data_IF_792165788689
#
_entry.id   IF_792165788689
#
_cell.length_a   1.000
_cell.length_b   1.000
_cell.length_c   1.000
_cell.angle_alpha   90.00
_cell.angle_beta   90.00
_cell.angle_gamma   90.00
#
_symmetry.space_group_name_H-M   'P 1'
#
loop_
_entity.id
_entity.type
_entity.pdbx_description
1 polymer ?
#
# COMPACT_ATOMS: atom_id res chain seq x y z
N UNK A 1 -40.39 48.33 -41.20
CA UNK A 1 -40.12 48.46 -42.75
C UNK A 1 -39.05 48.64 -42.55
N UNK A 2 -38.26 47.29 -43.83
CA UNK A 2 -38.66 46.61 -45.40
C UNK A 2 -37.51 46.75 -45.95
N UNK A 3 -36.95 45.53 -46.63
CA UNK A 3 -36.11 44.89 -47.51
C UNK A 3 -34.76 45.32 -47.23
N UNK A 4 -33.92 44.13 -47.35
CA UNK A 4 -33.57 43.17 -48.42
C UNK A 4 -32.46 44.04 -49.22
N UNK A 5 -31.32 42.88 -49.89
CA UNK A 5 -30.85 41.67 -50.36
C UNK A 5 -30.10 41.54 -51.16
N UNK A 6 -28.90 40.10 -51.09
CA UNK A 6 -28.53 39.82 -51.80
C UNK A 6 -26.71 39.29 -51.43
N UNK A 7 -26.53 38.29 -51.07
CA UNK A 7 -26.42 36.67 -52.08
C UNK A 7 -25.56 36.96 -53.23
N UNK A 8 -24.01 36.59 -52.43
CA UNK A 8 -23.78 35.05 -54.18
C UNK A 8 -22.55 34.31 -53.29
N UNK A 9 -21.86 33.01 -53.08
CA UNK A 9 -22.01 32.12 -53.80
C UNK A 9 -20.69 30.99 -53.25
N UNK A 10 -21.90 29.77 -53.24
CA UNK A 10 -20.12 28.67 -52.99
C UNK A 10 -19.31 28.30 -54.14
N UNK A 11 -18.34 27.12 -54.26
CA UNK A 11 -19.12 25.94 -53.83
C UNK A 11 -17.96 25.17 -52.85
N UNK A 12 -19.05 24.23 -52.44
CA UNK A 12 -18.44 22.81 -51.94
C UNK A 12 -18.03 22.10 -53.25
N UNK A 13 -17.00 21.19 -52.61
CA UNK A 13 -17.09 19.97 -53.47
C UNK A 13 -16.35 18.74 -52.79
N UNK A 14 -16.87 17.94 -52.32
CA UNK A 14 -15.88 16.76 -52.43
C UNK A 14 -14.80 16.10 -52.55
N UNK A 15 -13.91 15.33 -52.28
CA UNK A 15 -13.96 14.07 -51.60
C UNK A 15 -12.65 13.46 -51.64
N UNK A 16 -12.12 12.77 -50.35
CA UNK A 16 -11.11 11.38 -50.67
C UNK A 16 -9.63 11.92 -50.99
N UNK A 17 -8.38 11.77 -50.10
CA UNK A 17 -7.56 10.92 -49.81
C UNK A 17 -6.96 10.46 -48.90
N UNK A 18 -6.68 9.21 -48.36
CA UNK A 18 -6.18 8.74 -46.86
C UNK A 18 -4.74 9.13 -47.16
N UNK A 19 -4.40 9.70 -45.73
CA UNK A 19 -2.63 9.15 -45.25
C UNK A 19 -2.35 8.07 -45.57
N UNK A 20 -1.16 7.22 -46.58
CA UNK A 20 -0.36 5.93 -46.07
C UNK A 20 -0.15 5.22 -45.33
N UNK A 21 -0.16 4.34 -45.05
CA UNK A 21 0.48 2.98 -44.42
C UNK A 21 1.88 3.36 -44.29
N UNK A 22 2.77 2.87 -43.00
CA UNK A 22 3.85 2.77 -42.97
C UNK A 22 3.92 1.69 -41.59
N UNK A 23 3.83 0.68 -42.44
CA UNK A 23 3.83 -0.88 -41.23
C UNK A 23 5.45 -0.72 -40.82
N UNK A 24 5.52 -0.88 -39.40
CA UNK A 24 6.88 -1.56 -39.06
C UNK A 24 6.40 -2.53 -38.03
N UNK A 25 6.42 -3.85 -38.44
CA UNK A 25 6.49 -4.62 -37.70
C UNK A 25 7.60 -5.37 -37.17
N UNK A 26 7.20 -5.02 -36.15
CA UNK A 26 8.48 -5.83 -34.56
C UNK A 26 7.51 -6.83 -34.19
N UNK A 27 8.02 -8.38 -34.74
CA UNK A 27 7.36 -9.83 -34.38
C UNK A 27 7.63 -10.14 -32.25
N UNK A 28 7.04 -10.40 -32.15
CA UNK A 28 7.36 -11.21 -30.65
C UNK A 28 7.32 -12.62 -30.92
N UNK A 29 8.45 -13.43 -30.64
CA UNK A 29 8.30 -14.53 -30.46
C UNK A 29 8.11 -15.68 -29.78
N UNK A 30 6.87 -16.19 -30.04
CA UNK A 30 6.64 -17.38 -28.99
C UNK A 30 7.69 -18.25 -28.56
N UNK A 31 6.95 -19.37 -27.14
CA UNK A 31 8.13 -19.97 -26.52
C UNK A 31 8.72 -21.26 -27.16
N UNK A 32 10.22 -21.88 -26.91
CA UNK A 32 10.81 -22.84 -27.31
C UNK A 32 10.79 -23.61 -25.82
N UNK A 33 10.20 -24.50 -25.48
CA UNK A 33 10.76 -25.67 -25.23
C UNK A 33 11.80 -26.31 -25.11
N UNK A 34 12.52 -26.37 -24.09
CA UNK A 34 14.01 -27.40 -23.84
C UNK A 34 13.95 -27.95 -22.69
N UNK A 35 14.39 -29.65 -22.39
CA UNK A 35 14.90 -29.79 -21.62
C UNK A 35 16.37 -30.31 -21.07
N UNK A 36 16.54 -30.81 -19.75
CA UNK A 36 18.08 -30.41 -19.62
C UNK A 36 18.92 -31.61 -20.12
N UNK A 37 20.29 -31.22 -19.94
CA UNK A 37 21.43 -32.40 -20.17
C UNK A 37 22.61 -31.93 -20.28
N UNK A 38 23.77 -31.62 -19.77
CA UNK A 38 25.11 -32.70 -19.71
C UNK A 38 25.98 -31.19 -19.90
N UNK A 39 27.12 -31.52 -18.88
CA UNK A 39 28.13 -30.54 -18.59
C UNK A 39 29.15 -30.87 -19.75
N UNK A 40 30.19 -29.65 -19.58
CA UNK A 40 31.32 -30.14 -19.92
C UNK A 40 33.02 -30.30 -18.81
N UNK A 41 33.21 -31.10 -19.05
CA UNK A 41 34.86 -30.88 -18.46
C UNK A 41 36.03 -29.86 -18.76
N UNK A 42 36.79 -30.04 -18.10
CA UNK A 42 38.25 -28.69 -18.75
C UNK A 42 39.33 -28.86 -17.65
N UNK A 43 39.64 -30.15 -17.49
CA UNK A 43 41.23 -30.23 -18.69
C UNK A 43 41.66 -29.30 -17.70
N UNK A 44 43.18 -30.14 -17.77
CA UNK A 44 44.31 -29.22 -16.84
C UNK A 44 45.31 -28.58 -17.39
N UNK A 45 45.86 -27.56 -16.86
CA UNK A 45 47.50 -26.82 -17.27
C UNK A 45 48.09 -26.75 -15.91
N UNK A 46 49.71 -27.30 -16.53
CA UNK A 46 50.94 -27.85 -15.61
C UNK A 46 51.92 -26.43 -15.42
N UNK A 47 52.12 -26.09 -14.68
CA UNK A 47 53.25 -24.90 -14.66
C UNK A 47 53.36 -24.68 -13.03
N UNK A 48 54.58 -24.73 -12.33
CA UNK A 48 55.93 -24.26 -12.66
C UNK A 48 57.23 -25.31 -11.81
N UNK A 49 57.82 -25.87 -11.60
CA UNK A 49 59.31 -26.29 -11.19
C UNK A 49 60.71 -24.98 -9.79
N UNK A 50 60.19 -25.14 -8.50
CA UNK A 50 61.68 -24.61 -8.39
C UNK A 50 61.89 -24.87 -6.76
N UNK A 51 62.42 -25.96 -6.34
CA UNK A 51 64.25 -26.11 -6.03
C UNK A 51 64.05 -25.93 -4.82
N UNK A 52 64.74 -27.02 -3.95
CA UNK A 52 65.48 -27.33 -2.78
C UNK A 52 64.87 -27.12 -1.51
N UNK A 53 64.72 -27.73 -0.48
CA UNK A 53 65.60 -27.72 0.72
C UNK A 53 65.53 -28.78 1.39
N UNK A 54 66.73 -30.11 1.52
CA UNK A 54 66.88 -30.79 2.55
C UNK A 54 65.87 -30.19 4.15
N UNK A 55 65.07 -30.80 4.91
CA UNK A 55 64.86 -31.08 6.35
C UNK A 55 64.73 -32.49 6.32
N UNK A 56 65.65 -33.38 7.67
CA UNK A 56 65.51 -34.19 8.33
C UNK A 56 63.98 -34.85 9.16
N UNK A 57 63.75 -35.95 8.36
CA UNK A 57 62.80 -36.72 9.14
C UNK A 57 62.78 -37.42 10.62
N UNK A 58 62.70 -36.79 11.67
CA UNK A 58 63.04 -37.61 12.53
C UNK A 58 61.39 -37.79 12.96
N UNK A 59 61.59 -38.93 13.01
CA UNK A 59 60.09 -40.04 13.69
C UNK A 59 58.92 -38.83 14.69
N UNK A 60 58.23 -38.73 14.51
CA UNK A 60 57.12 -37.81 15.63
C UNK A 60 56.53 -39.39 16.20
N UNK A 61 56.86 -39.52 17.28
CA UNK A 61 55.93 -40.33 18.52
C UNK A 61 54.39 -39.97 18.32
N UNK A 62 53.83 -40.99 19.15
CA UNK A 62 52.21 -41.02 18.67
C UNK A 62 51.50 -39.94 19.23
N UNK A 63 51.50 -38.53 18.81
CA UNK A 63 50.49 -37.60 19.29
C UNK A 63 49.18 -37.73 19.67
N UNK A 64 48.92 -38.08 20.76
CA UNK A 64 47.54 -38.11 21.90
C UNK A 64 46.63 -37.90 20.96
N UNK A 65 45.56 -38.77 21.24
CA UNK A 65 43.93 -39.04 20.36
C UNK A 65 43.38 -37.39 20.60
N UNK A 66 43.11 -36.88 19.27
CA UNK A 66 42.15 -36.02 19.71
C UNK A 66 41.16 -36.23 20.41
N UNK A 67 40.66 -35.06 21.35
CA UNK A 67 39.16 -34.92 21.84
C UNK A 67 38.11 -35.38 21.02
N UNK A 68 37.33 -36.33 20.71
CA UNK A 68 36.32 -35.83 19.71
C UNK A 68 35.24 -34.95 20.07
N UNK A 69 35.33 -34.23 19.29
CA UNK A 69 33.68 -32.95 19.76
C UNK A 69 32.74 -33.47 19.99
N UNK A 70 31.91 -33.53 21.41
CA UNK A 70 30.89 -34.24 21.72
C UNK A 70 29.53 -33.88 20.44
N UNK A 71 29.66 -34.88 19.78
CA UNK A 71 28.25 -34.51 19.09
C UNK A 71 26.89 -33.95 19.77
N UNK A 72 26.54 -32.70 18.75
CA UNK A 72 25.60 -32.45 19.69
C UNK A 72 24.37 -33.03 19.63
N UNK A 73 23.78 -33.09 21.15
CA UNK A 73 22.84 -34.26 20.93
C UNK A 73 21.44 -33.67 20.13
N UNK A 74 20.81 -34.49 19.59
CA UNK A 74 19.65 -34.67 18.83
C UNK A 74 18.99 -33.73 19.31
N UNK A 75 18.11 -32.71 18.79
CA UNK A 75 17.36 -32.02 19.48
C UNK A 75 15.64 -32.74 19.18
N UNK A 76 15.12 -33.21 19.83
CA UNK A 76 14.00 -34.09 20.30
C UNK A 76 12.39 -33.37 19.65
N UNK A 77 11.59 -34.05 19.29
CA UNK A 77 10.54 -33.54 19.04
C UNK A 77 9.10 -32.89 20.19
N UNK A 78 10.10 -33.14 21.64
CA UNK A 78 9.01 -32.49 22.80
C UNK A 78 10.29 -30.96 22.78
N UNK A 79 11.90 -31.34 22.88
CA UNK A 79 12.70 -29.61 22.70
C UNK A 79 12.48 -28.76 21.45
N UNK A 80 11.71 -29.80 20.19
CA UNK A 80 11.09 -28.71 19.51
C UNK A 80 9.81 -28.31 19.59
N UNK A 81 8.79 -28.87 20.38
CA UNK A 81 7.43 -28.27 20.59
C UNK A 81 7.62 -27.56 21.71
N UNK A 82 8.24 -27.26 22.38
CA UNK A 82 8.81 -26.33 23.67
C UNK A 82 9.06 -24.77 23.02
N UNK A 83 9.97 -25.16 22.06
CA UNK A 83 10.32 -23.71 21.24
C UNK A 83 9.21 -23.37 19.92
N UNK A 84 7.63 -23.93 19.97
CA UNK A 84 7.37 -23.18 19.42
C UNK A 84 6.31 -21.93 20.30
N UNK A 85 5.92 -20.77 19.56
CA UNK A 85 5.46 -19.48 20.16
C UNK A 85 4.59 -19.23 19.19
N UNK A 86 3.61 -18.43 19.53
CA UNK A 86 2.53 -17.03 18.57
C UNK A 86 3.46 -16.43 18.49
N UNK A 87 3.33 -15.61 17.06
CA UNK A 87 3.76 -14.59 16.74
C UNK A 87 3.20 -13.50 17.05
N UNK A 88 3.46 -12.39 17.80
CA UNK A 88 2.61 -11.36 17.94
C UNK A 88 2.09 -10.55 16.66
N UNK A 89 1.11 -9.89 16.57
CA UNK A 89 1.26 -9.28 15.04
C UNK A 89 1.92 -7.66 15.04
N UNK A 90 2.60 -7.32 16.07
CA UNK A 90 4.03 -6.82 16.22
C UNK A 90 5.33 -7.39 15.47
N UNK A 91 5.52 -8.99 15.66
CA UNK A 91 6.34 -9.65 15.36
C UNK A 91 6.52 -9.75 13.82
N UNK A 92 5.24 -10.28 13.46
CA UNK A 92 4.41 -10.44 12.40
C UNK A 92 5.18 -8.93 11.79
N UNK A 93 4.71 -8.15 11.60
CA UNK A 93 4.59 -6.45 11.03
C UNK A 93 5.50 -6.37 11.11
N UNK A 94 6.84 -6.21 12.23
CA UNK A 94 7.98 -6.24 11.86
C UNK A 94 9.43 -7.14 11.03
N UNK A 95 8.99 -8.16 10.96
CA UNK A 95 9.18 -9.19 10.25
C UNK A 95 8.83 -9.47 8.72
N UNK A 96 7.58 -9.30 8.13
CA UNK A 96 6.72 -8.63 7.21
C UNK A 96 6.34 -7.55 6.84
N UNK A 97 7.01 -6.63 7.50
CA UNK A 97 6.90 -5.25 6.87
C UNK A 97 6.64 -4.71 5.17
N UNK A 98 7.78 -5.77 4.72
CA UNK A 98 7.32 -5.35 3.07
C UNK A 98 6.31 -5.77 2.30
N UNK A 99 5.57 -6.93 3.19
CA UNK A 99 4.30 -7.43 2.39
C UNK A 99 2.89 -6.54 2.59
N UNK A 100 3.28 -5.52 3.62
CA UNK A 100 2.11 -4.63 3.88
C UNK A 100 2.49 -3.40 3.33
N UNK A 101 3.53 -2.97 2.05
CA UNK A 101 3.75 -2.05 1.59
C UNK A 101 4.94 -1.06 1.86
N UNK A 102 5.33 -1.31 3.33
CA UNK A 102 6.11 -0.34 4.16
C UNK A 102 7.33 -0.76 3.98
N UNK A 103 8.26 -1.21 3.32
CA UNK A 103 9.32 -1.51 2.96
C UNK A 103 10.42 -0.79 3.29
N UNK A 104 9.80 0.21 2.59
CA UNK A 104 11.21 1.81 2.57
C UNK A 104 10.18 2.83 2.92
N UNK A 105 10.87 3.93 3.33
CA UNK A 105 10.62 5.50 3.61
C UNK A 105 9.73 6.03 2.70
N UNK A 106 9.77 5.80 1.27
CA UNK A 106 9.07 6.65 0.39
C UNK A 106 7.98 5.48 0.04
N UNK A 107 7.71 4.36 0.09
CA UNK A 107 6.73 3.46 -0.11
C UNK A 107 5.98 3.40 0.96
N UNK A 108 6.48 3.62 1.90
CA UNK A 108 5.40 3.66 3.50
C UNK A 108 4.52 5.32 3.15
N UNK A 109 4.93 6.45 2.79
CA UNK A 109 4.36 7.23 2.68
C UNK A 109 3.04 6.81 2.00
N UNK A 110 3.65 6.70 0.55
CA UNK A 110 2.41 6.56 -0.79
C UNK A 110 1.90 5.46 0.06
N UNK A 111 1.81 4.51 0.75
CA UNK A 111 1.33 3.53 0.81
C UNK A 111 0.23 4.12 2.16
N UNK A 112 0.67 4.90 2.75
CA UNK A 112 -0.51 5.46 3.85
C UNK A 112 -1.25 6.62 3.13
N UNK A 113 -1.17 7.28 2.07
CA UNK A 113 -1.83 7.95 1.75
C UNK A 113 -2.85 7.27 0.96
N UNK A 114 -2.29 5.88 -0.25
CA UNK A 114 -3.28 5.13 -0.71
C UNK A 114 -4.23 4.71 0.53
N UNK A 115 -3.91 3.92 1.04
CA UNK A 115 -4.60 3.31 2.07
C UNK A 115 -6.33 4.44 2.53
N UNK A 116 -5.51 5.35 2.99
CA UNK A 116 -6.37 6.56 3.65
C UNK A 116 -7.12 7.19 2.18
N UNK A 117 -6.81 7.34 1.15
CA UNK A 117 -7.91 7.97 -0.44
C UNK A 117 -8.62 6.63 -0.34
N UNK A 118 -7.92 5.63 -0.82
CA UNK A 118 -9.02 4.34 -1.21
C UNK A 118 -10.01 4.21 -0.64
N UNK A 119 -9.64 4.14 1.00
CA UNK A 119 -11.02 4.10 2.05
C UNK A 119 -12.11 5.40 1.77
N UNK A 120 -11.20 6.68 2.10
CA UNK A 120 -12.39 7.67 1.48
C UNK A 120 -13.50 7.74 0.95
N UNK A 121 -12.50 7.01 -0.44
CA UNK A 121 -13.83 6.75 -1.78
C UNK A 121 -14.55 6.18 -1.51
N UNK A 122 -14.00 5.28 -1.01
CA UNK A 122 -14.96 3.89 -0.93
C UNK A 122 -16.67 4.02 -0.08
N UNK A 123 -15.75 4.81 1.07
CA UNK A 123 -16.78 4.94 2.02
C UNK A 123 -17.76 6.21 1.43
N UNK A 124 -17.31 7.48 0.80
CA UNK A 124 -18.46 8.27 0.29
C UNK A 124 -19.22 7.58 -1.26
N UNK A 125 -18.94 6.30 -1.80
CA UNK A 125 -19.60 5.71 -2.86
C UNK A 125 -20.35 4.67 -2.53
N UNK A 126 -20.15 3.63 -1.12
CA UNK A 126 -20.84 3.31 -0.97
C UNK A 126 -22.29 4.04 -0.33
N UNK A 127 -21.75 5.30 0.53
CA UNK A 127 -22.77 5.99 1.01
C UNK A 127 -23.97 7.02 -0.33
N UNK A 128 -23.66 6.45 -1.71
CA UNK A 128 -24.06 7.60 -2.94
C UNK A 128 -23.50 9.17 -2.27
N UNK A 129 -22.54 9.54 -1.70
CA UNK A 129 -21.82 10.74 -1.57
C UNK A 129 -21.04 11.26 -2.60
N UNK A 130 -21.05 12.16 -3.16
CA UNK A 130 -19.60 12.64 -4.29
C UNK A 130 -18.53 12.65 -3.51
N UNK A 131 -17.17 12.31 -3.74
CA UNK A 131 -16.13 12.49 -2.98
C UNK A 131 -15.93 13.82 -2.74
N UNK A 132 -15.43 14.25 -1.99
CA UNK A 132 -14.79 15.72 -1.41
C UNK A 132 -13.91 15.20 -0.50
N UNK A 133 -12.56 14.84 -0.97
CA UNK A 133 -11.32 14.43 0.12
C UNK A 133 -10.28 15.80 0.35
N UNK A 134 -10.10 15.63 1.38
CA UNK A 134 -8.79 16.64 1.52
C UNK A 134 -7.33 15.99 2.16
N UNK A 135 -7.01 15.80 1.24
CA UNK A 135 -5.12 15.35 1.55
C UNK A 135 -4.05 16.78 2.18
N UNK A 136 -3.66 16.58 3.59
CA UNK A 136 -2.78 17.78 3.98
C UNK A 136 -0.97 16.45 4.33
N UNK A 137 -0.37 16.93 3.84
CA UNK A 137 1.37 16.13 4.31
C UNK A 137 1.90 17.50 4.68
N UNK A 138 1.85 17.17 6.07
CA UNK A 138 2.72 18.18 6.87
C UNK A 138 4.27 17.29 7.10
N UNK A 139 5.96 18.46 6.86
CA UNK A 139 6.84 17.74 6.99
C UNK A 139 7.53 18.10 8.78
N UNK A 140 7.33 17.65 9.88
CA UNK A 140 7.42 17.48 10.65
C UNK A 140 8.77 17.68 11.34
N UNK A 141 9.59 16.91 10.72
CA UNK A 141 10.94 16.95 10.50
C UNK A 141 11.69 16.20 9.24
N UNK A 142 13.02 15.73 9.19
CA UNK A 142 13.55 15.70 8.07
C UNK A 142 12.81 14.21 6.99
N UNK A 143 12.71 13.58 8.73
CA UNK A 143 12.63 12.16 7.56
C UNK A 143 10.95 12.05 8.26
N UNK A 144 10.22 13.19 9.06
CA UNK A 144 8.87 12.67 9.86
C UNK A 144 7.93 13.80 9.27
N UNK A 145 6.74 12.63 9.04
CA UNK A 145 5.60 13.31 8.13
C UNK A 145 4.28 13.24 9.05
N UNK A 146 3.07 14.31 8.99
CA UNK A 146 2.17 13.55 9.16
C UNK A 146 1.44 14.04 8.08
N UNK A 147 0.13 12.69 7.73
CA UNK A 147 -0.85 12.68 6.67
C UNK A 147 -1.87 12.90 7.30
N UNK A 148 -2.51 13.64 7.03
CA UNK A 148 -3.89 13.82 7.20
C UNK A 148 -5.25 13.51 5.87
N UNK A 149 -5.89 13.05 5.91
CA UNK A 149 -7.06 12.76 4.87
C UNK A 149 -8.05 12.96 5.44
N UNK A 150 -9.09 13.39 5.21
CA UNK A 150 -10.25 14.02 5.82
C UNK A 150 -11.54 13.89 4.08
N UNK A 151 -12.33 12.97 4.30
CA UNK A 151 -13.77 13.02 3.55
C UNK A 151 -14.89 13.79 4.19
N UNK A 152 -15.83 13.16 3.26
CA UNK A 152 -17.07 14.25 3.15
C UNK A 152 -18.12 12.96 3.46
N UNK A 153 -17.79 11.66 3.65
CA UNK A 153 -18.31 10.54 3.68
C UNK A 153 -19.36 10.26 4.70
N UNK A 154 -20.04 9.09 5.13
CA UNK A 154 -20.94 8.82 6.15
C UNK A 154 -20.44 9.08 7.49
N UNK A 155 -19.28 9.16 7.91
CA UNK A 155 -18.67 9.56 9.07
C UNK A 155 -18.92 7.65 9.69
N UNK A 156 -18.09 7.60 10.82
CA UNK A 156 -17.95 5.65 11.09
C UNK A 156 -18.64 6.36 12.80
N UNK A 157 -19.44 5.14 12.83
CA UNK A 157 -20.40 4.99 14.30
C UNK A 157 -19.14 4.78 15.48
N UNK A 158 -19.35 5.96 16.55
CA UNK A 158 -18.31 5.99 17.73
C UNK A 158 -17.53 4.45 18.37
N UNK A 159 -18.56 3.68 18.66
CA UNK A 159 -18.00 2.51 18.52
C UNK A 159 -17.25 1.19 17.84
N UNK A 160 -17.08 1.86 16.58
CA UNK A 160 -16.54 1.05 15.66
C UNK A 160 -15.51 1.65 15.56
N UNK A 161 -14.92 2.76 15.58
CA UNK A 161 -13.83 3.42 15.35
C UNK A 161 -12.22 2.90 16.23
N UNK A 162 -12.59 2.78 17.25
CA UNK A 162 -11.11 1.98 17.53
C UNK A 162 -10.84 0.49 17.17
N UNK A 163 -11.70 -0.26 16.33
CA UNK A 163 -11.78 -1.43 16.22
C UNK A 163 -11.03 -1.04 14.56
N UNK A 164 -11.94 -0.34 14.02
CA UNK A 164 -11.28 -0.28 12.52
C UNK A 164 -9.77 0.83 12.81
N UNK A 165 -9.13 1.24 13.02
CA UNK A 165 -7.52 1.85 13.03
C UNK A 165 -6.88 1.76 14.39
N UNK A 166 -7.61 0.84 15.62
CA UNK A 166 -6.96 -0.22 16.53
C UNK A 166 -6.90 -1.78 16.10
N UNK A 167 -7.38 -2.47 14.95
CA UNK A 167 -7.44 -3.79 15.22
C UNK A 167 -6.84 -4.32 14.01
N UNK A 168 -5.65 -4.81 13.37
CA UNK A 168 -5.36 -5.56 12.25
C UNK A 168 -6.48 -6.74 11.60
N UNK A 169 -6.85 -7.21 10.55
CA UNK A 169 -7.64 -7.95 10.45
C UNK A 169 -8.96 -7.65 10.56
N UNK A 170 -9.23 -5.93 10.91
CA UNK A 170 -11.33 -5.65 11.39
C UNK A 170 -11.36 -4.79 9.92
N UNK A 171 -12.45 -5.29 9.47
CA UNK A 171 -13.17 -4.36 8.75
C UNK A 171 -14.49 -4.94 7.86
N UNK A 172 -15.35 -3.96 7.39
CA UNK A 172 -16.59 -4.69 6.61
C UNK A 172 -16.26 -5.16 5.30
N UNK A 173 -15.22 -5.26 4.76
CA UNK A 173 -14.63 -5.49 3.31
C UNK A 173 -14.79 -7.53 3.19
N UNK A 174 -14.28 -7.93 4.61
CA UNK A 174 -13.96 -9.32 4.57
C UNK A 174 -14.32 -10.83 4.27
N UNK A 175 -15.89 -9.93 4.70
CA UNK A 175 -17.31 -11.68 4.51
C UNK A 175 -17.97 -10.70 2.86
N UNK A 176 -17.97 -10.04 1.96
CA UNK A 176 -18.33 -9.40 0.76
C UNK A 176 -17.74 -9.77 -0.19
N UNK A 177 -18.10 -10.28 -1.02
CA UNK A 177 -17.47 -10.68 -2.55
C UNK A 177 -18.46 -9.80 -3.44
N UNK A 178 -17.31 -8.29 -3.26
CA UNK A 178 -17.80 -6.52 -3.72
C UNK A 178 -16.51 -6.30 -3.96
N UNK A 179 -16.45 -6.07 -5.41
CA UNK A 179 -15.28 -4.87 -6.27
C UNK A 179 -15.08 -4.06 -5.41
N UNK A 180 -14.33 -3.72 -4.26
CA UNK A 180 -13.78 -2.05 -3.82
C UNK A 180 -11.97 -2.14 -4.13
N UNK A 181 -11.49 -0.61 -3.43
CA UNK A 181 -10.29 -0.61 -3.92
C UNK A 181 -9.13 -1.58 -2.70
N UNK A 182 -10.04 -1.60 -1.32
CA UNK A 182 -9.09 -2.06 -0.37
C UNK A 182 -10.06 -3.68 -0.44
N UNK A 183 -9.30 -4.90 -0.39
CA UNK A 183 -9.62 -6.74 -0.34
C UNK A 183 -9.52 -7.58 0.97
N UNK A 184 -8.34 -6.61 1.83
CA UNK A 184 -7.99 -7.23 3.13
C UNK A 184 -8.38 -6.63 4.23
N UNK A 185 -8.72 -5.39 4.13
CA UNK A 185 -9.09 -4.76 5.86
C UNK A 185 -8.23 -4.27 6.70
N UNK A 186 -6.69 -4.52 6.16
CA UNK A 186 -5.48 -4.40 6.48
C UNK A 186 -5.00 -2.97 6.53
N UNK A 187 -4.94 -2.12 5.63
CA UNK A 187 -4.28 -1.08 4.98
C UNK A 187 -4.19 0.10 5.96
N UNK A 188 -5.52 0.90 6.43
CA UNK A 188 -4.96 1.68 7.09
C UNK A 188 -4.99 1.79 8.45
N UNK A 189 -5.36 0.25 9.41
CA UNK A 189 -4.62 -0.46 10.60
C UNK A 189 -3.33 -0.74 10.54
N UNK A 190 -2.74 -1.20 9.43
CA UNK A 190 -1.49 -0.72 9.28
C UNK A 190 -0.70 -0.21 8.37
N UNK A 191 -0.68 1.10 8.19
CA UNK A 191 -0.63 2.56 8.38
C UNK A 191 -0.38 2.86 9.84
N UNK A 192 -1.01 2.69 10.57
CA UNK A 192 -1.11 3.50 12.10
C UNK A 192 -0.38 2.26 12.65
N UNK A 193 0.10 1.09 12.44
CA UNK A 193 0.79 0.42 12.82
C UNK A 193 2.17 1.03 13.01
N UNK A 194 2.33 1.17 11.24
CA UNK A 194 3.90 1.93 11.09
C UNK A 194 3.99 2.81 11.58
N UNK A 195 2.72 4.01 11.61
CA UNK A 195 3.61 5.32 12.43
C UNK A 195 3.54 5.53 13.90
N UNK A 196 2.63 4.18 14.61
CA UNK A 196 3.13 3.87 16.16
C UNK A 196 4.25 3.18 16.12
N UNK A 197 5.04 2.04 15.58
CA UNK A 197 6.04 1.79 15.61
C UNK A 197 7.27 2.40 15.21
N UNK A 198 6.93 3.53 14.12
CA UNK A 198 8.48 4.78 14.18
C UNK A 198 8.11 5.69 14.40
N UNK A 199 7.42 6.36 15.17
CA UNK A 199 6.81 7.48 15.68
C UNK A 199 7.07 7.91 17.19
N UNK A 200 6.49 6.77 17.81
CA UNK A 200 5.12 6.30 19.13
C UNK A 200 4.18 7.37 18.92
N UNK A 201 3.56 7.66 17.78
CA UNK A 201 2.49 8.55 17.93
C UNK A 201 1.08 7.70 17.81
N UNK A 202 -0.18 7.74 18.39
CA UNK A 202 -1.09 7.50 18.22
C UNK A 202 -1.72 7.85 16.88
N UNK A 203 -2.53 7.41 16.38
CA UNK A 203 -3.39 7.39 15.19
C UNK A 203 -4.67 8.47 16.06
N UNK A 204 -4.65 9.56 14.82
CA UNK A 204 -5.89 10.71 15.36
C UNK A 204 -6.87 10.61 14.23
N UNK A 205 -8.33 10.37 15.18
CA UNK A 205 -9.06 9.91 13.80
C UNK A 205 -10.61 10.83 14.47
N UNK A 206 -10.75 12.05 14.20
CA UNK A 206 -11.75 12.63 14.15
C UNK A 206 -12.64 12.24 13.13
N UNK A 207 -14.19 12.04 13.33
CA UNK A 207 -15.20 11.51 12.84
C UNK A 207 -16.62 12.21 13.06
N UNK A 208 -17.51 12.30 12.33
CA UNK A 208 -18.98 12.73 12.64
C UNK A 208 -19.71 12.22 11.56
N UNK A 209 -21.44 11.79 12.19
CA UNK A 209 -21.80 10.57 10.99
C UNK A 209 -23.01 11.84 10.58
N UNK A 210 -23.43 12.63 11.46
CA UNK A 210 -24.33 14.06 10.77
C UNK A 210 -24.11 15.42 11.23
N UNK A 211 -24.78 16.40 10.82
CA UNK A 211 -24.50 17.70 11.44
C UNK A 211 -25.33 17.84 12.87
N UNK A 212 -26.34 16.85 12.99
CA UNK A 212 -26.89 16.97 14.68
C UNK A 212 -26.57 16.07 15.57
N UNK A 213 -25.15 15.47 14.97
CA UNK A 213 -24.29 14.53 16.26
C UNK A 213 -23.23 15.47 16.30
N UNK A 214 -22.48 14.80 17.70
CA UNK A 214 -20.92 15.64 17.89
C UNK A 214 -20.45 14.79 17.04
N UNK A 215 -19.02 15.67 17.00
CA UNK A 215 -17.75 14.66 16.15
C UNK A 215 -17.01 14.02 17.34
N UNK A 216 -16.81 12.74 16.94
CA UNK A 216 -15.65 11.98 18.10
C UNK A 216 -14.41 12.62 17.83
N UNK A 217 -13.75 12.91 18.47
CA UNK A 217 -12.12 13.06 18.31
C UNK A 217 -11.20 11.49 18.84
N UNK A 218 -10.62 10.74 18.88
CA UNK A 218 -9.90 9.68 19.14
C UNK A 218 -8.29 9.38 19.27
N UNK A 219 -7.35 9.61 19.76
CA UNK A 219 -6.26 9.10 19.80
C UNK A 219 -6.21 7.28 20.09
N UNK A 220 -5.69 6.73 18.85
CA UNK A 220 -5.66 5.08 19.00
C UNK A 220 -4.30 4.51 18.63
N UNK A 221 -3.85 4.21 19.67
CA UNK A 221 -2.76 2.70 19.66
C UNK A 221 -3.58 1.32 19.48
N UNK A 222 -2.25 0.63 18.69
CA UNK A 222 -2.61 -0.86 18.34
C UNK A 222 -1.87 -1.59 19.57
N UNK A 223 -2.51 -2.05 20.87
CA UNK A 223 -1.89 -3.45 21.36
C UNK A 223 -1.56 -4.54 20.78
N UNK A 224 0.15 -4.49 20.53
CA UNK A 224 0.50 -5.28 19.13
C UNK A 224 0.68 -6.80 19.75
N UNK A 225 0.62 -7.25 20.83
CA UNK A 225 0.77 -8.31 21.80
C UNK A 225 -0.85 -8.93 21.14
N UNK A 226 -1.44 -8.42 21.79
CA UNK A 226 -3.37 -8.89 21.69
C UNK A 226 -3.74 -8.82 20.39
N UNK A 227 -3.36 -7.69 19.39
CA UNK A 227 -4.85 -7.48 18.30
C UNK A 227 -5.07 -6.75 18.73
N UNK A 228 -5.60 -5.67 19.81
CA UNK A 228 -7.09 -5.06 20.19
C UNK A 228 -6.79 -3.82 20.29
N UNK A 229 -7.56 -2.65 20.15
CA UNK A 229 -7.10 -1.29 20.27
C UNK A 229 -6.83 -0.64 21.78
N UNK A 230 -5.79 0.13 22.01
CA UNK A 230 -5.61 1.04 22.93
C UNK A 230 -6.09 2.09 23.06
N UNK A 231 -7.63 2.85 23.17
CA UNK A 231 -8.07 4.48 23.34
C UNK A 231 -7.57 4.67 24.32
N UNK A 232 -6.80 5.91 23.64
CA UNK A 232 -5.89 6.74 24.84
C UNK A 232 -6.34 7.94 25.31
N UNK A 233 -7.49 8.46 23.98
CA UNK A 233 -8.30 9.56 24.19
C UNK A 233 -9.41 9.23 23.30
N UNK A 234 -10.34 9.91 24.08
CA UNK A 234 -11.94 9.91 23.13
C UNK A 234 -12.72 11.28 23.76
N UNK A 235 -12.80 12.09 23.02
CA UNK A 235 -13.48 13.62 23.26
C UNK A 235 -14.69 13.86 21.98
N UNK A 236 -15.81 14.12 22.89
CA UNK A 236 -16.41 15.19 21.94
C UNK A 236 -15.53 16.51 21.32
N UNK A 237 -15.58 16.85 20.31
CA UNK A 237 -14.88 18.43 19.72
C UNK A 237 -16.31 18.83 18.67
N UNK A 238 -16.09 20.12 18.62
CA UNK A 238 -16.45 20.92 17.62
C UNK A 238 -15.65 21.09 16.13
N UNK A 239 -16.14 20.58 15.09
CA UNK A 239 -15.90 20.75 14.28
C UNK A 239 -16.36 21.22 12.77
N UNK A 240 -15.68 22.02 11.87
CA UNK A 240 -16.17 23.27 10.98
C UNK A 240 -17.16 22.28 9.68
N UNK A 241 -17.21 21.05 9.88
CA UNK A 241 -17.80 20.08 8.36
C UNK A 241 -18.69 19.48 9.01
N UNK A 242 -20.05 19.17 8.77
CA UNK A 242 -20.91 18.98 8.77
C UNK A 242 -20.98 16.75 8.89
N UNK A 243 -20.08 15.88 8.34
CA UNK A 243 -20.33 14.74 7.94
C UNK A 243 -18.79 14.35 7.29
N UNK A 244 -18.41 13.33 7.80
CA UNK A 244 -17.10 12.57 6.95
C UNK A 244 -16.21 11.97 8.49
N UNK A 245 -14.88 11.71 8.15
CA UNK A 245 -14.24 11.24 8.92
C UNK A 245 -12.97 11.86 8.39
N UNK A 246 -11.96 12.25 9.44
CA UNK A 246 -10.18 12.66 9.14
C UNK A 246 -9.88 11.61 9.75
N UNK A 247 -8.54 11.24 9.35
CA UNK A 247 -7.15 10.28 9.86
C UNK A 247 -6.22 11.16 9.68
N UNK A 248 -5.17 11.24 10.77
CA UNK A 248 -3.89 11.83 10.79
C UNK A 248 -2.92 10.90 11.35
N UNK A 249 -1.64 10.13 10.95
CA UNK A 249 -1.20 9.43 11.20
C UNK A 249 0.54 9.99 10.81
N UNK A 250 0.88 10.19 12.10
CA UNK A 250 2.47 10.35 12.31
C UNK A 250 3.23 9.15 11.68
N UNK A 251 4.60 9.11 10.88
CA UNK A 251 5.10 8.27 10.42
C UNK A 251 6.55 8.54 10.13
N UNK A 252 7.31 7.79 10.20
CA UNK A 252 9.31 8.09 9.76
C UNK A 252 9.07 7.27 8.34
N UNK A 253 9.35 8.45 6.66
CA UNK A 253 9.20 8.56 5.59
C UNK A 253 10.06 9.19 4.93
N UNK A 254 9.76 9.46 3.42
CA UNK A 254 10.59 10.08 3.10
C UNK A 254 10.17 10.80 1.45
N UNK A 255 9.77 11.93 1.31
CA UNK A 255 9.28 12.94 0.27
C UNK A 255 10.12 12.78 -0.60
N UNK A 256 9.42 12.84 -2.16
CA UNK A 256 10.11 12.55 -3.05
C UNK A 256 9.13 12.82 -4.48
N UNK A 257 9.24 13.82 -5.68
CA UNK A 257 8.84 14.28 -6.45
C UNK A 257 9.10 13.29 -7.88
N UNK A 258 7.99 13.07 -8.96
CA UNK A 258 8.03 12.42 -9.68
C UNK A 258 7.45 11.24 -9.94
N UNK A 259 8.17 9.90 -10.61
CA UNK A 259 7.18 8.67 -10.84
C UNK A 259 7.35 7.79 -9.55
N UNK A 260 6.52 7.50 -9.07
CA UNK A 260 5.96 6.38 -8.06
C UNK A 260 5.76 7.65 -7.10
N UNK A 261 5.90 8.52 -7.16
CA UNK A 261 5.51 9.48 -6.21
C UNK A 261 4.13 9.65 -5.78
N UNK A 262 3.84 10.44 -4.07
CA UNK A 262 2.60 10.77 -3.45
C UNK A 262 1.82 11.67 -4.77
N UNK A 263 2.64 12.40 -5.38
CA UNK A 263 1.84 13.51 -6.31
C UNK A 263 1.30 12.96 -7.59
N UNK A 264 1.98 11.85 -7.85
CA UNK A 264 1.25 11.25 -9.15
C UNK A 264 0.20 10.44 -8.95
N UNK A 265 0.62 9.57 -7.41
CA UNK A 265 -0.90 9.12 -7.11
C UNK A 265 -2.41 9.50 -7.02
N UNK A 266 -1.94 10.79 -6.45
CA UNK A 266 -2.87 11.86 -6.28
C UNK A 266 -3.68 12.23 -7.49
N UNK A 267 -2.70 12.67 -8.77
CA UNK A 267 -3.03 12.76 -10.28
C UNK A 267 -3.86 11.77 -10.81
N UNK A 268 -3.20 10.41 -10.79
CA UNK A 268 -3.63 9.45 -11.46
C UNK A 268 -4.95 8.89 -10.75
N UNK A 269 -5.17 9.13 -9.63
CA UNK A 269 -6.94 9.19 -8.64
C UNK A 269 -7.74 10.19 -8.90
N UNK A 270 -7.49 11.22 -9.32
CA UNK A 270 -8.42 12.08 -9.49
C UNK A 270 -8.53 11.68 -11.30
N UNK A 271 -7.60 11.65 -12.29
CA UNK A 271 -8.13 10.93 -13.50
C UNK A 271 -8.69 10.23 -13.32
N UNK A 272 -8.64 9.00 -12.55
CA UNK A 272 -9.49 7.65 -12.50
C UNK A 272 -10.67 7.69 -12.19
N UNK A 273 -10.95 9.07 -11.09
CA UNK A 273 -12.23 9.14 -10.42
C UNK A 273 -12.94 10.50 -10.38
N UNK A 274 -13.39 10.72 -11.69
CA UNK A 274 -13.71 11.62 -12.29
C UNK A 274 -15.09 12.72 -11.84
N UNK A 275 -15.83 11.79 -10.67
CA UNK A 275 -16.71 11.89 -9.90
C UNK A 275 -16.71 12.67 -8.71
N UNK A 276 -14.83 12.87 -8.17
CA UNK A 276 -14.59 13.10 -6.67
C UNK A 276 -13.61 14.27 -6.74
N UNK A 277 -14.05 15.12 -5.89
CA UNK A 277 -12.70 16.31 -5.56
C UNK A 277 -11.95 15.95 -4.10
N UNK A 278 -10.84 16.20 -5.03
CA UNK A 278 -9.57 15.95 -4.12
C UNK A 278 -8.55 17.23 -3.92
N UNK A 279 -8.67 17.84 -3.31
CA UNK A 279 -7.83 18.95 -2.69
C UNK A 279 -6.32 18.43 -1.58
N UNK A 280 -5.23 18.93 -2.37
CA UNK A 280 -4.07 18.08 -2.17
C UNK A 280 -3.52 19.15 -1.80
N UNK A 281 -2.59 18.86 -0.32
CA UNK A 281 -1.29 19.99 0.18
C UNK A 281 -0.37 19.37 0.52
N UNK A 282 0.69 19.63 -0.99
CA UNK A 282 2.11 18.56 -0.31
C UNK A 282 2.74 19.30 0.74
N UNK A 283 4.09 18.60 1.07
CA UNK A 283 4.88 18.79 2.24
C UNK A 283 5.50 19.80 1.68
N UNK A 284 5.54 20.62 0.42
CA UNK A 284 6.44 21.71 0.11
C UNK A 284 5.38 23.05 0.09
N UNK A 285 4.33 22.79 0.85
CA UNK A 285 3.11 23.64 0.72
C UNK A 285 2.67 24.02 -0.34
N UNK A 286 2.65 23.44 -1.48
CA UNK A 286 2.14 23.77 -3.03
C UNK A 286 0.67 22.66 -2.62
N UNK A 287 -1.07 23.75 -2.78
CA UNK A 287 -1.68 23.38 -3.04
C UNK A 287 -2.45 23.06 -4.05
N UNK A 288 -2.90 21.96 -4.56
CA UNK A 288 -3.53 21.68 -6.09
C UNK A 288 -4.86 21.05 -5.80
N UNK A 289 -6.06 21.49 -6.56
CA UNK A 289 -7.15 21.21 -6.37
C UNK A 289 -7.24 20.51 -7.66
N UNK A 290 -8.06 19.23 -7.32
CA UNK A 290 -8.51 18.18 -8.38
C UNK A 290 -9.98 18.70 -8.49
N UNK A 291 -10.71 19.10 -9.29
CA UNK A 291 -12.14 18.92 -9.50
C UNK A 291 -13.00 18.37 -10.48
N UNK A 292 -14.02 17.60 -9.64
CA UNK A 292 -14.67 16.69 -10.47
C UNK A 292 -15.42 17.42 -11.86
N UNK A 293 -14.97 16.51 -13.10
CA UNK A 293 -14.96 16.55 -14.16
C UNK A 293 -16.64 15.99 -14.58
N UNK A 294 -17.21 15.00 -13.23
CA UNK A 294 -19.04 14.66 -13.57
C UNK A 294 -19.25 14.55 -12.54
N UNK A 295 -20.94 14.77 -12.48
CA UNK A 295 -21.40 14.58 -10.67
C UNK A 295 -22.40 13.61 -11.20
N UNK A 296 -22.40 12.62 -11.86
CA UNK A 296 -22.68 11.39 -11.97
C UNK A 296 -21.90 10.10 -11.47
N UNK A 297 -22.24 9.82 -10.98
CA UNK A 297 -21.32 8.65 -9.70
C UNK A 297 -21.37 7.30 -10.45
N UNK A 298 -20.59 6.33 -10.43
CA UNK A 298 -20.41 5.50 -11.31
C UNK A 298 -21.10 4.25 -10.38
N UNK A 299 -21.40 3.07 -11.40
CA UNK A 299 -22.81 2.55 -10.73
C UNK A 299 -22.15 1.68 -9.80
N UNK A 300 -23.32 1.47 -8.79
CA UNK A 300 -22.91 0.59 -7.42
C UNK A 300 -22.12 -0.91 -8.16
N UNK A 301 -21.10 -1.48 -7.22
CA UNK A 301 -20.91 -2.87 -7.30
C UNK A 301 -22.14 -3.71 -6.72
N UNK A 302 -22.54 -4.61 -7.11
CA UNK A 302 -23.40 -5.69 -6.32
C UNK A 302 -22.24 -6.76 -5.84
N UNK A 303 -22.38 -6.95 -4.51
CA UNK A 303 -22.22 -8.52 -3.87
C UNK A 303 -22.78 -9.51 -4.73
N UNK A 304 -21.54 -10.93 -4.77
CA UNK A 304 -21.97 -11.68 -5.74
C UNK A 304 -21.41 -13.28 -4.79
N UNK A 305 -21.89 -14.18 -5.53
CA UNK A 305 -21.48 -15.34 -4.82
C UNK A 305 -19.69 -15.26 -5.64
N UNK A 306 -19.48 -16.68 -4.96
CA UNK A 306 -18.28 -17.13 -5.62
C UNK A 306 -18.62 -18.18 -7.03
N UNK A 307 -17.85 -17.86 -7.70
CA UNK A 307 -17.83 -18.55 -8.59
C UNK A 307 -17.44 -20.21 -8.82
N UNK A 308 -18.10 -20.93 -9.07
CA UNK A 308 -17.43 -22.58 -8.86
C UNK A 308 -16.55 -22.82 -9.53
N UNK A 309 -15.58 -22.37 -10.59
CA UNK A 309 -14.76 -22.67 -11.14
C UNK A 309 -13.11 -22.00 -10.64
N UNK A 310 -13.48 -21.50 -9.23
CA UNK A 310 -12.89 -20.65 -8.43
C UNK A 310 -12.71 -20.94 -7.21
N UNK A 311 -13.57 -22.26 -7.08
CA UNK A 311 -13.90 -22.64 -5.28
C UNK A 311 -12.92 -23.78 -4.62
N UNK A 312 -11.88 -24.02 -4.08
CA UNK A 312 -10.95 -24.85 -3.82
C UNK A 312 -11.54 -25.50 -1.78
N UNK A 313 -11.05 -26.75 -1.91
CA UNK A 313 -11.78 -27.17 -0.23
C UNK A 313 -10.65 -26.05 0.47
N UNK A 314 -11.36 -25.08 1.45
CA UNK A 314 -10.70 -24.76 2.41
C UNK A 314 -11.24 -24.74 3.65
#
# INVERSE_FOLDING_TARGET
MGRKSREAGGPSLFEVESPASAQTSTREPAPSTVKPGETPIVSAARSSRRSSKSVDIAEPKPKAAKSRAKASKPVTAETMATRQRDISVSEFFAKNRHLLGFDNKRKALLTTVKEAVDNSLDACEEAHILPVIHVTIDQLAEERFRVTVRDNGPGIVRAQIPNIFGKLLYGSKFHRLKMSRGQQGIGISAAGMYGLLTTGKSVHVTSRTSPRKAAHHFQIQIDTRLNRPDVVHDDEVNVPWDQGTEVAIELEASYARGRQSVDEYIEQTAIANPHAEIQYIAPTGEHRTFERATTEAPPETKEIKPHPYGVELG
#
